data_IF_654693742105
#
_entry.id   IF_654693742105
#
_cell.length_a   1.000
_cell.length_b   1.000
_cell.length_c   1.000
_cell.angle_alpha   90.00
_cell.angle_beta   90.00
_cell.angle_gamma   90.00
#
_symmetry.space_group_name_H-M   'P 1'
#
loop_
_entity.id
_entity.type
_entity.pdbx_description
1 polymer ?
#
# COMPACT_ATOMS: atom_id res chain seq x y z
N UNK A 1 12.53 11.58 19.83
CA UNK A 1 12.16 10.24 18.79
C UNK A 1 10.74 9.94 19.10
N UNK A 2 9.81 9.52 17.71
CA UNK A 2 8.54 9.22 18.32
C UNK A 2 8.57 7.82 18.37
N UNK A 3 8.49 7.23 19.45
CA UNK A 3 8.24 5.45 19.73
C UNK A 3 7.54 5.04 19.10
N UNK A 4 6.18 5.42 18.91
CA UNK A 4 5.85 4.68 18.06
C UNK A 4 5.92 4.09 16.54
N UNK A 5 6.33 5.12 15.95
CA UNK A 5 7.19 4.44 14.50
C UNK A 5 8.11 3.72 14.94
N UNK A 6 8.76 3.09 16.23
CA UNK A 6 9.32 1.38 16.30
C UNK A 6 8.15 0.51 16.90
N UNK A 7 7.22 0.42 16.74
CA UNK A 7 6.31 -0.26 17.22
C UNK A 7 5.56 -0.62 15.76
N UNK A 8 5.88 -0.79 15.12
CA UNK A 8 5.87 -1.21 13.83
C UNK A 8 6.36 -2.81 14.17
N UNK A 9 5.81 -4.11 13.07
CA UNK A 9 6.84 -5.07 13.45
C UNK A 9 7.77 -5.15 12.51
N UNK A 10 8.88 -6.40 12.56
CA UNK A 10 9.98 -6.47 11.88
C UNK A 10 9.93 -6.02 10.54
N UNK A 11 8.83 -6.74 9.78
CA UNK A 11 8.32 -6.48 8.89
C UNK A 11 7.68 -4.80 8.16
N UNK A 12 8.49 -3.90 7.77
CA UNK A 12 8.25 -2.55 7.32
C UNK A 12 7.87 -2.35 5.87
N UNK A 13 7.40 -3.17 5.21
CA UNK A 13 7.33 -3.05 4.45
C UNK A 13 6.02 -2.39 3.66
N UNK A 14 5.59 -1.30 2.94
CA UNK A 14 4.24 -0.37 2.68
C UNK A 14 4.32 -0.45 0.90
N UNK A 15 3.21 -0.70 0.17
CA UNK A 15 2.64 -0.87 -1.00
C UNK A 15 1.77 0.48 -1.44
N UNK A 16 2.09 1.41 -1.72
CA UNK A 16 1.19 2.65 -1.86
C UNK A 16 0.98 2.35 -3.15
N UNK A 17 -0.33 2.20 -3.39
CA UNK A 17 -1.14 2.22 -5.46
C UNK A 17 -2.22 3.10 -5.42
N UNK A 18 -1.97 3.98 -6.32
CA UNK A 18 -2.52 5.29 -6.53
C UNK A 18 -2.46 5.57 -7.81
N UNK A 19 -3.23 6.12 -8.92
CA UNK A 19 -2.78 6.67 -10.51
C UNK A 19 -2.13 8.41 -10.33
N UNK A 20 -2.44 8.75 -9.08
CA UNK A 20 -1.89 9.96 -8.82
C UNK A 20 -0.81 9.92 -8.28
N UNK A 21 0.43 10.19 -9.14
CA UNK A 21 1.69 10.27 -8.71
C UNK A 21 2.26 11.44 -8.06
N UNK A 22 1.78 12.59 -8.34
CA UNK A 22 2.13 13.72 -6.72
C UNK A 22 2.05 13.28 -5.73
N UNK A 23 0.70 12.75 -5.80
CA UNK A 23 0.22 12.11 -3.96
C UNK A 23 0.81 10.87 -3.81
N UNK A 24 0.98 10.45 -4.62
CA UNK A 24 2.12 8.44 -4.49
C UNK A 24 3.48 9.57 -3.72
N UNK A 25 4.30 10.06 -4.07
CA UNK A 25 5.55 10.59 -3.60
C UNK A 25 5.37 11.37 -2.51
N UNK A 26 3.97 12.48 -2.23
CA UNK A 26 3.96 13.11 -0.92
C UNK A 26 3.66 11.86 0.48
N UNK A 27 2.80 10.88 0.04
CA UNK A 27 2.42 10.32 1.07
C UNK A 27 3.89 9.43 0.78
N UNK A 28 4.55 8.50 0.14
CA UNK A 28 5.72 7.87 0.25
C UNK A 28 6.79 8.15 1.00
N UNK A 29 6.82 9.64 0.91
CA UNK A 29 7.56 10.53 1.85
C UNK A 29 7.60 10.60 3.12
N UNK A 30 6.21 10.67 3.52
CA UNK A 30 5.55 10.82 4.81
C UNK A 30 5.76 9.38 5.62
N UNK A 31 5.12 8.31 4.65
CA UNK A 31 5.63 6.95 5.51
C UNK A 31 7.02 6.75 5.81
N UNK A 32 7.68 6.71 4.59
CA UNK A 32 9.07 6.67 5.24
C UNK A 32 9.61 7.57 6.03
N UNK A 33 9.51 8.71 6.72
CA UNK A 33 9.82 9.19 7.81
C UNK A 33 9.12 8.14 9.47
N UNK A 34 8.57 7.72 9.26
CA UNK A 34 7.70 6.85 10.30
C UNK A 34 8.24 5.50 9.92
N UNK A 35 9.29 5.42 9.29
CA UNK A 35 9.76 3.72 9.64
C UNK A 35 9.40 3.17 8.55
N UNK A 36 8.57 3.26 7.52
CA UNK A 36 8.15 2.24 6.09
C UNK A 36 9.12 1.95 5.45
N UNK A 37 9.28 0.92 4.81
CA UNK A 37 9.70 0.59 3.72
C UNK A 37 9.07 0.54 2.46
N UNK A 38 8.74 1.62 1.76
CA UNK A 38 7.76 1.73 0.95
C UNK A 38 8.54 1.87 -0.95
N UNK A 39 7.03 1.40 -1.52
CA UNK A 39 7.72 1.01 -2.86
C UNK A 39 5.92 1.46 -3.42
N UNK A 40 5.99 2.02 -4.73
CA UNK A 40 4.74 2.88 -5.49
C UNK A 40 4.47 2.02 -6.35
N UNK A 41 2.91 1.94 -7.02
CA UNK A 41 2.63 1.81 -7.79
C UNK A 41 1.53 2.28 -8.47
N UNK A 42 1.63 2.91 -9.23
CA UNK A 42 0.59 3.53 -10.16
C UNK A 42 -0.95 2.87 -10.72
N UNK A 43 -0.52 1.77 -11.47
CA UNK A 43 -1.62 1.21 -11.99
C UNK A 43 -1.81 -0.64 -10.93
N UNK A 44 -2.93 -1.39 -11.29
CA UNK A 44 -3.30 -2.48 -11.02
C UNK A 44 -2.16 -3.55 -11.35
N UNK A 45 -1.77 -3.44 -12.63
CA UNK A 45 -1.06 -4.59 -13.16
C UNK A 45 0.22 -4.38 -12.49
N UNK A 46 1.15 -2.83 -11.98
CA UNK A 46 2.27 -2.98 -11.34
C UNK A 46 1.96 -4.03 -9.69
N UNK A 47 1.23 -3.07 -9.20
CA UNK A 47 0.63 -3.37 -7.96
C UNK A 47 0.70 -4.94 -7.62
N UNK A 48 -0.07 -5.05 -8.38
CA UNK A 48 -0.20 -6.88 -8.13
C UNK A 48 1.18 -7.71 -8.60
N UNK A 49 1.80 -6.99 -9.51
CA UNK A 49 3.10 -7.84 -9.54
C UNK A 49 3.98 -7.56 -8.45
N UNK A 50 4.58 -6.23 -8.21
CA UNK A 50 4.78 -6.31 -6.37
C UNK A 50 3.93 -7.06 -5.36
N UNK A 51 2.91 -7.71 -5.44
CA UNK A 51 2.12 -8.33 -4.62
C UNK A 51 2.82 -9.57 -4.77
N UNK A 52 2.83 -10.16 -6.19
CA UNK A 52 3.06 -11.26 -6.13
C UNK A 52 4.42 -11.91 -5.82
N UNK A 53 5.55 -10.59 -6.42
CA UNK A 53 6.79 -11.08 -5.82
C UNK A 53 7.38 -10.98 -4.50
N UNK A 54 7.19 -9.16 -3.96
CA UNK A 54 7.11 -9.16 -2.55
C UNK A 54 6.18 -8.42 -1.75
N UNK A 55 5.28 -9.90 -1.29
CA UNK A 55 4.05 -8.78 -0.47
C UNK A 55 3.97 -8.38 0.37
N UNK A 56 4.03 -6.82 0.33
CA UNK A 56 3.93 -6.32 2.06
C UNK A 56 3.20 -6.69 2.79
N UNK A 57 3.43 -6.08 4.14
CA UNK A 57 2.72 -5.94 5.62
C UNK A 57 2.03 -5.34 5.27
N UNK A 58 1.95 -4.01 4.65
CA UNK A 58 1.17 -3.11 4.90
C UNK A 58 0.79 -2.42 3.34
N UNK A 59 -0.20 -2.17 3.27
CA UNK A 59 -0.64 -1.37 1.81
C UNK A 59 -1.46 -0.17 1.68
N UNK A 60 -1.64 0.27 1.39
CA UNK A 60 -2.53 1.75 0.93
C UNK A 60 -3.07 1.62 -0.77
N UNK A 61 -3.89 1.34 -0.59
CA UNK A 61 -4.59 1.34 -2.42
C UNK A 61 -5.82 2.07 -2.66
N UNK A 62 -5.43 2.28 -3.83
CA UNK A 62 -7.17 3.29 -4.37
C UNK A 62 -7.80 2.69 -5.00
N UNK A 63 -9.27 2.64 -4.64
CA UNK A 63 -10.20 1.70 -5.10
C UNK A 63 -10.16 2.11 -7.13
N UNK A 64 -9.83 2.44 -7.60
CA UNK A 64 -10.49 3.19 -8.79
C UNK A 64 -8.83 3.71 -9.16
N UNK A 65 -8.29 2.83 -10.62
CA UNK A 65 -7.14 3.19 -11.36
C UNK A 65 -7.79 2.66 -12.65
N UNK A 66 -6.63 3.49 -13.14
CA UNK A 66 -7.09 4.01 -14.74
C UNK A 66 -7.19 2.15 -15.43
N UNK A 67 -6.55 1.41 -15.04
CA UNK A 67 -6.78 -0.33 -15.77
C UNK A 67 -7.48 -1.07 -14.74
N UNK A 68 -8.02 -0.76 -13.93
CA UNK A 68 -8.79 -1.10 -12.76
C UNK A 68 -9.24 -0.87 -11.50
N UNK A 69 -9.60 -1.91 -11.08
CA UNK A 69 -10.24 -1.72 -9.67
C UNK A 69 -9.06 -2.26 -8.73
N UNK A 70 -8.56 -1.64 -7.49
CA UNK A 70 -7.60 -2.16 -6.48
C UNK A 70 -8.07 -2.76 -5.96
N UNK A 71 -9.00 -3.13 -5.91
CA UNK A 71 -9.24 -4.73 -5.27
C UNK A 71 -8.50 -5.76 -5.23
N UNK A 72 -8.58 -5.88 -6.82
CA UNK A 72 -7.34 -6.54 -7.50
C UNK A 72 -6.00 -6.74 -7.08
N UNK A 73 -5.48 -5.39 -6.55
CA UNK A 73 -4.68 -5.22 -5.85
C UNK A 73 -4.45 -5.94 -4.39
N UNK A 74 -5.54 -6.17 -3.74
CA UNK A 74 -5.79 -6.02 -2.33
C UNK A 74 -5.80 -7.81 -2.35
N UNK A 75 -6.83 -8.45 -3.31
CA UNK A 75 -6.63 -9.85 -3.73
C UNK A 75 -5.42 -10.55 -3.94
N UNK A 76 -4.46 -10.04 -4.32
CA UNK A 76 -3.06 -10.40 -5.06
C UNK A 76 -2.09 -10.12 -3.56
N UNK A 77 -2.46 -9.15 -2.62
CA UNK A 77 -1.55 -9.35 -1.49
C UNK A 77 -2.25 -10.48 -0.49
N UNK A 78 -3.41 -10.58 -0.37
CA UNK A 78 -3.90 -11.57 0.38
C UNK A 78 -4.09 -12.83 0.15
N UNK A 79 -3.42 -13.53 -1.27
CA UNK A 79 -3.16 -14.33 -1.78
C UNK A 79 -1.95 -15.01 -1.01
N UNK A 80 -1.35 -14.44 -0.92
CA UNK A 80 0.55 -14.31 -0.29
C UNK A 80 0.63 -13.91 1.12
N UNK A 81 -0.17 -13.30 1.75
CA UNK A 81 0.21 -12.61 3.25
C UNK A 81 -1.47 -12.34 3.64
N UNK A 82 -1.94 -13.15 4.29
CA UNK A 82 -3.55 -13.42 4.40
C UNK A 82 -3.44 -12.09 5.78
N UNK A 83 -2.24 -11.79 6.80
CA UNK A 83 -2.13 -11.21 7.62
C UNK A 83 -1.86 -9.71 7.59
N UNK A 84 -1.49 -9.10 6.12
CA UNK A 84 -1.64 -8.00 5.81
C UNK A 84 -2.54 -7.04 6.28
N UNK A 85 -2.11 -5.96 6.82
CA UNK A 85 -3.13 -4.94 6.77
C UNK A 85 -3.33 -4.06 6.11
N UNK A 86 -4.37 -3.73 5.53
CA UNK A 86 -4.71 -3.06 4.09
C UNK A 86 -5.76 -1.86 4.11
N UNK A 87 -5.37 -0.35 3.79
CA UNK A 87 -6.59 0.44 3.79
C UNK A 87 -6.81 0.89 2.00
N UNK A 88 -7.79 0.59 1.74
CA UNK A 88 -8.67 1.27 0.91
C UNK A 88 -8.93 2.65 0.28
N UNK A 89 -8.73 3.38 -0.12
CA UNK A 89 -8.76 5.01 0.02
C UNK A 89 -9.94 4.88 -1.64
N UNK A 90 -11.18 5.60 -1.12
CA UNK A 90 -12.45 5.66 -2.14
C UNK A 90 -12.37 6.98 -2.37
N UNK A 91 -13.21 7.94 -2.92
CA UNK A 91 -13.90 9.34 -2.80
C UNK A 91 -14.49 9.51 -1.82
N UNK A 92 -14.46 8.76 -0.86
CA UNK A 92 -15.33 9.12 0.28
C UNK A 92 -14.66 8.79 1.62
N UNK A 93 -13.54 8.36 1.14
CA UNK A 93 -12.93 8.07 2.38
C UNK A 93 -11.91 7.26 2.47
N UNK A 94 -11.24 6.39 3.63
CA UNK A 94 -10.66 5.57 4.01
C UNK A 94 -11.30 4.41 4.62
N UNK A 95 -10.89 2.99 4.10
CA UNK A 95 -11.60 1.68 4.28
C UNK A 95 -10.35 0.92 5.12
N UNK A 96 -10.19 0.29 6.04
CA UNK A 96 -9.11 -0.85 6.60
C UNK A 96 -10.01 -2.72 6.36
N UNK A 97 -9.21 -2.91 6.11
CA UNK A 97 -9.24 -4.02 5.47
C UNK A 97 -8.98 -5.32 6.29
#
# INVERSE_FOLDING_TARGET
MNTEALELGEDKSLLLVDDDEAFLRRLAKAMEKRGFEVETAETVTHGRAIAASRPPAYAVVDLRLEDGNGLDVVEAIREKRPDAKVVVLTGYGAIAT
#
